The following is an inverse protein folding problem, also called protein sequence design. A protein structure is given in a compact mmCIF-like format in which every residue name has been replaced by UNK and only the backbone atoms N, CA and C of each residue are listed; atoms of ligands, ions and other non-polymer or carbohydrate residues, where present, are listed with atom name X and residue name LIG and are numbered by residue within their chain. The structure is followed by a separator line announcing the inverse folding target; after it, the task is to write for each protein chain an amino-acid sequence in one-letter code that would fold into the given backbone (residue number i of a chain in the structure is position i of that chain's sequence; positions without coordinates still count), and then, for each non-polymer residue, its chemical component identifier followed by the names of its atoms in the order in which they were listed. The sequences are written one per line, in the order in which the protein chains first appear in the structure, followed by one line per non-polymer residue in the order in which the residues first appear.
data_IF_178581684396
#
_entry.id   IF_178581684396
#
_cell.length_a   1.000
_cell.length_b   1.000
_cell.length_c   1.000
_cell.angle_alpha   90.00
_cell.angle_beta   90.00
_cell.angle_gamma   90.00
#
_symmetry.space_group_name_H-M   'P 1'
#
loop_
_entity.id
_entity.type
_entity.pdbx_description
1 polymer ?
#
# COMPACT_ATOMS: atom_id res chain seq x y z
N UNK A 1 9.10 12.02 1.19
CA UNK A 1 9.18 10.14 1.41
C UNK A 1 8.38 9.56 0.33
N UNK A 2 9.37 8.51 -0.40
CA UNK A 2 8.87 7.69 -1.32
C UNK A 2 8.88 6.23 -0.86
N UNK A 3 8.13 5.40 -0.86
CA UNK A 3 8.78 4.01 -0.88
C UNK A 3 8.05 3.32 -2.09
N UNK A 4 8.97 2.46 -1.97
CA UNK A 4 8.60 1.15 -3.25
C UNK A 4 8.28 0.28 -2.66
N UNK A 5 6.85 -0.86 -2.91
CA UNK A 5 6.65 -1.93 -2.01
C UNK A 5 6.16 -3.38 -3.76
N UNK A 6 7.72 -3.63 -3.67
CA UNK A 6 7.46 -4.50 -4.57
C UNK A 6 6.99 -6.42 -4.10
N UNK A 7 5.80 -7.04 -4.74
CA UNK A 7 5.33 -7.51 -4.07
C UNK A 7 5.98 -9.23 -4.69
N UNK A 8 6.00 -9.43 -3.67
CA UNK A 8 6.85 -11.21 -3.09
C UNK A 8 6.32 -12.57 -4.38
N UNK A 9 4.91 -12.17 -4.51
CA UNK A 9 4.27 -13.16 -5.43
C UNK A 9 3.00 -12.62 -5.71
N UNK A 10 2.40 -13.60 -6.48
CA UNK A 10 0.81 -13.11 -7.17
C UNK A 10 -0.13 -13.20 -6.07
N UNK A 11 -0.33 -13.39 -4.89
CA UNK A 11 -0.98 -13.40 -3.87
C UNK A 11 -0.95 -11.49 -3.62
N UNK A 12 0.14 -11.42 -3.17
CA UNK A 12 0.85 -10.22 -2.64
C UNK A 12 0.55 -8.99 -3.45
N UNK A 13 0.81 -9.46 -5.12
CA UNK A 13 0.91 -8.50 -5.99
C UNK A 13 -1.00 -8.20 -6.29
N UNK A 14 -2.21 -8.88 -5.51
CA UNK A 14 -2.98 -8.98 -6.04
C UNK A 14 -4.03 -8.23 -4.80
N UNK A 15 -3.19 -8.01 -3.63
CA UNK A 15 -3.24 -7.62 -2.04
C UNK A 15 -3.47 -6.05 -2.44
N UNK A 16 -1.73 -5.68 -2.99
CA UNK A 16 -1.80 -3.94 -2.64
C UNK A 16 -2.28 -3.55 -4.27
N UNK A 17 -3.16 -5.20 -5.20
CA UNK A 17 -4.13 -4.01 -6.28
C UNK A 17 -5.18 -3.55 -5.42
N UNK A 18 -5.72 -4.26 -4.47
CA UNK A 18 -7.08 -4.01 -3.58
C UNK A 18 -6.66 -2.07 -3.34
N UNK A 19 -8.11 -1.19 -3.90
CA UNK A 19 -8.15 0.17 -3.19
C UNK A 19 -7.57 0.37 -2.09
N UNK A 20 -8.87 -0.70 -1.06
CA UNK A 20 -8.88 -0.44 0.07
C UNK A 20 -7.30 -0.60 0.65
N UNK A 21 -7.05 -1.72 0.31
CA UNK A 21 -5.60 -1.85 0.60
C UNK A 21 -4.46 -1.01 0.66
N UNK A 22 -4.47 -0.17 -0.43
CA UNK A 22 -3.81 0.75 -0.62
C UNK A 22 -3.70 2.23 0.10
N UNK A 23 -5.50 2.44 0.42
CA UNK A 23 -5.88 3.15 1.36
C UNK A 23 -5.42 3.07 2.65
N UNK A 24 -5.14 1.84 3.46
CA UNK A 24 -5.05 1.32 4.77
C UNK A 24 -3.95 1.72 5.31
N UNK A 25 -2.77 1.34 4.01
CA UNK A 25 -1.54 1.94 3.68
C UNK A 25 -1.36 3.39 4.20
N UNK A 26 -2.10 4.30 3.36
CA UNK A 26 -1.71 5.30 3.29
C UNK A 26 -2.24 6.42 4.82
N UNK A 27 -3.41 5.62 5.56
CA UNK A 27 -3.90 5.91 5.93
C UNK A 27 -2.98 5.59 7.90
N UNK A 28 -2.27 4.37 7.96
CA UNK A 28 -1.63 4.16 8.90
C UNK A 28 -0.44 5.11 9.02
N UNK A 29 0.45 5.18 7.47
CA UNK A 29 1.04 6.37 7.80
C UNK A 29 1.32 7.46 7.14
N UNK A 30 -0.38 8.13 7.21
CA UNK A 30 -0.22 9.56 7.41
C UNK A 30 -0.59 9.41 9.28
N UNK A 31 -1.12 8.47 9.83
CA UNK A 31 -1.65 8.43 11.12
C UNK A 31 -0.36 8.41 11.77
N UNK A 32 0.79 7.74 11.56
CA UNK A 32 1.55 7.64 12.70
C UNK A 32 2.92 8.81 12.21
N UNK A 33 3.16 9.14 11.36
CA UNK A 33 3.98 10.30 10.60
C UNK A 33 3.61 11.37 10.85
N UNK A 34 2.33 12.11 10.76
CA UNK A 34 1.29 13.02 10.55
C UNK A 34 1.63 13.56 8.73
N UNK A 35 0.73 14.01 8.38
CA UNK A 35 0.74 14.52 6.77
C UNK A 35 0.57 16.20 6.95
N UNK A 36 1.09 16.40 6.15
CA UNK A 36 1.06 18.28 5.66
C UNK A 36 -0.51 17.95 4.41
N UNK A 37 -1.52 17.84 5.37
CA UNK A 37 -2.79 18.15 4.70
C UNK A 37 -3.51 19.84 4.95
N UNK A 38 -3.05 20.06 3.74
CA UNK A 38 -3.93 21.71 3.35
C UNK A 38 -5.07 20.97 2.88
N UNK A 39 -6.63 21.30 2.96
CA UNK A 39 -7.78 21.02 2.66
C UNK A 39 -7.95 21.35 1.02
N UNK A 40 -6.51 22.71 0.58
CA UNK A 40 -6.73 23.60 -0.91
C UNK A 40 -5.74 22.57 -1.28
N UNK A 41 -5.15 21.78 -1.58
CA UNK A 41 -3.90 21.99 -1.97
C UNK A 41 -4.07 19.99 -2.09
N UNK A 42 -4.52 19.15 -3.14
CA UNK A 42 -4.13 17.81 -3.65
C UNK A 42 -2.92 17.78 -3.69
N UNK A 43 -2.10 18.26 -4.15
CA UNK A 43 -0.33 17.83 -4.26
C UNK A 43 -0.16 17.50 -3.05
N UNK A 44 -0.45 17.93 -1.53
CA UNK A 44 0.05 17.28 -0.78
C UNK A 44 -0.17 16.33 -0.09
N UNK A 45 -1.34 15.75 -1.03
CA UNK A 45 -2.29 14.81 -0.54
C UNK A 45 -1.10 12.83 0.10
N UNK A 46 -1.40 12.54 0.38
CA UNK A 46 -0.67 11.08 0.41
C UNK A 46 -0.94 10.06 -1.08
N UNK A 47 -0.50 9.57 -1.83
CA UNK A 47 -0.52 8.79 -2.95
C UNK A 47 0.03 7.65 -3.21
N UNK A 48 -0.71 6.78 -3.72
CA UNK A 48 -0.09 4.78 -3.76
C UNK A 48 -0.69 4.54 -4.91
N UNK A 49 0.07 4.26 -5.94
CA UNK A 49 0.00 4.39 -7.31
C UNK A 49 0.95 2.77 -7.89
N UNK A 50 0.34 2.25 -8.48
CA UNK A 50 0.57 0.64 -8.85
C UNK A 50 1.03 1.14 -10.35
N UNK A 51 2.08 0.46 -10.85
CA UNK A 51 2.56 0.00 -11.84
C UNK A 51 1.77 -1.15 -12.71
N UNK A 52 0.90 -1.38 -13.35
CA UNK A 52 0.36 -2.57 -13.66
C UNK A 52 1.43 -3.16 -14.82
N UNK A 53 2.12 -2.97 -15.09
CA UNK A 53 3.15 -4.12 -15.87
C UNK A 53 3.83 -4.96 -14.74
N UNK A 54 4.32 -4.95 -13.74
CA UNK A 54 5.49 -4.94 -12.64
C UNK A 54 4.57 -5.55 -11.19
N UNK A 55 3.13 -4.85 -11.29
CA UNK A 55 2.44 -4.89 -10.06
C UNK A 55 3.08 -4.18 -9.23
N UNK A 56 4.12 -3.64 -9.05
CA UNK A 56 4.81 -2.84 -7.85
C UNK A 56 3.99 -1.37 -7.44
N UNK A 57 3.98 -1.45 -5.78
CA UNK A 57 3.14 -0.22 -5.68
C UNK A 57 3.80 0.99 -5.33
N UNK A 58 3.86 2.42 -5.28
CA UNK A 58 4.45 3.77 -5.58
C UNK A 58 3.91 3.89 -4.13
N UNK A 59 4.05 4.53 -3.58
CA UNK A 59 3.94 5.45 -2.23
C UNK A 59 3.80 6.68 -1.88
N UNK A 60 3.76 7.75 -1.83
CA UNK A 60 4.42 8.86 -2.06
C UNK A 60 3.86 9.08 -0.79
N UNK A 61 4.23 9.68 0.42
CA UNK A 61 3.77 10.95 1.60
C UNK A 61 4.93 12.20 1.58
N UNK A 62 4.00 13.53 2.04
CA UNK A 62 4.80 14.03 2.63
C UNK A 62 4.59 14.47 3.98
N UNK A 63 5.66 13.92 5.40
CA UNK A 63 5.03 14.13 6.64
C UNK A 63 5.95 15.03 7.43
N UNK A 64 4.68 15.38 8.38
CA UNK A 64 5.35 16.18 9.13
C UNK A 64 6.59 15.51 9.61
N UNK A 65 6.68 14.41 9.93
CA UNK A 65 7.52 13.87 10.57
C UNK A 65 8.88 12.57 9.96
N UNK A 66 9.82 13.29 9.52
CA UNK A 66 11.04 12.68 8.87
C UNK A 66 11.42 11.51 9.08
N UNK A 67 10.53 10.19 9.43
CA UNK A 67 11.61 9.07 10.32
C UNK A 67 11.31 8.12 9.31
N UNK A 68 12.24 7.83 8.42
CA UNK A 68 12.37 6.65 7.50
C UNK A 68 12.30 5.01 7.86
N UNK A 69 12.68 5.44 9.33
CA UNK A 69 13.20 3.97 10.08
C UNK A 69 11.54 3.42 10.88
N UNK A 70 10.51 4.54 11.00
CA UNK A 70 8.91 4.28 11.98
C UNK A 70 8.45 3.91 10.66
N UNK A 71 8.82 4.90 9.30
CA UNK A 71 7.79 4.72 8.11
C UNK A 71 8.02 3.08 7.77
N UNK A 72 9.06 2.76 7.14
CA UNK A 72 9.40 1.33 6.90
C UNK A 72 8.60 0.21 7.83
N UNK A 73 8.33 0.49 9.18
CA UNK A 73 8.22 -0.49 10.16
C UNK A 73 6.28 -0.39 10.17
N UNK A 74 6.04 1.16 9.90
CA UNK A 74 4.61 0.97 9.77
C UNK A 74 4.45 0.20 8.80
N UNK A 75 4.96 0.37 7.53
CA UNK A 75 4.84 -0.73 6.10
C UNK A 75 4.53 -2.13 6.72
N UNK A 76 5.60 -2.29 7.27
CA UNK A 76 5.31 -3.58 7.73
C UNK A 76 4.43 -4.20 8.91
N UNK A 77 4.13 -3.66 9.13
CA UNK A 77 2.87 -3.32 10.42
C UNK A 77 1.21 -3.44 9.96
N UNK A 78 1.14 -3.09 8.44
CA UNK A 78 -0.35 -2.43 7.96
C UNK A 78 -1.07 -3.94 7.95
N UNK A 79 -1.91 -3.75 8.35
CA UNK A 79 -2.99 -4.82 8.32
C UNK A 79 -3.66 -5.10 7.23
N UNK A 80 -4.08 -6.75 6.75
CA UNK A 80 -4.20 -6.89 5.58
C UNK A 80 -5.86 -7.01 5.70
N UNK A 81 -6.44 -6.21 4.93
CA UNK A 81 -8.08 -5.99 4.90
C UNK A 81 -8.18 -7.38 4.43
N UNK A 82 -9.82 -8.09 4.84
CA UNK A 82 -10.05 -9.40 4.60
C UNK A 82 -10.87 -9.16 2.99
N UNK A 83 -11.43 -7.79 2.81
CA UNK A 83 -11.28 -7.92 1.40
C UNK A 83 -10.12 -7.48 -0.02
N UNK A 84 -9.01 -7.37 0.93
CA UNK A 84 -7.85 -7.24 -0.09
C UNK A 84 -7.25 -8.62 -0.24
N UNK A 85 -7.59 -10.27 0.50
CA UNK A 85 -7.71 -11.37 0.41
C UNK A 85 -8.45 -11.50 -0.82
N UNK A 86 -7.36 -12.00 -1.94
CA UNK A 86 -7.95 -12.92 -2.88
C UNK A 86 -6.86 -13.51 -3.12
N UNK A 87 -7.12 -14.99 -2.71
CA UNK A 87 -6.21 -16.28 -3.19
C UNK A 87 -6.37 -16.68 -4.80
N UNK A 88 -6.32 -16.00 -5.94
CA UNK A 88 -6.27 -16.59 -7.18
C UNK A 88 -6.09 -17.81 -7.54
N UNK A 89 -4.82 -18.32 -6.64
CA UNK A 89 -4.04 -19.70 -6.97
C UNK A 89 -4.58 -20.28 -6.34
N UNK A 90 -5.70 -20.78 -5.33
CA UNK A 90 -6.75 -21.08 -4.88
C UNK A 90 -7.27 -21.97 -5.75
N UNK A 91 -8.37 -21.14 -6.33
CA UNK A 91 -9.29 -21.16 -7.41
C UNK A 91 -8.53 -21.64 -8.61
N UNK A 92 -7.30 -21.43 -9.20
CA UNK A 92 -6.44 -22.31 -10.01
C UNK A 92 -6.32 -23.74 -9.34
N UNK A 93 -5.52 -23.78 -8.44
CA UNK A 93 -5.49 -25.54 -8.11
C UNK A 93 -7.19 -26.03 -7.94
N UNK A 94 -7.83 -25.76 -8.00
CA UNK A 94 -9.60 -26.37 -7.80
C UNK A 94 -9.50 -26.80 -9.02
N UNK A 95 -9.10 -26.04 -10.30
CA UNK A 95 -9.46 -26.44 -11.30
C UNK A 95 -8.28 -27.56 -12.17
N UNK A 96 -7.51 -27.94 -11.43
CA UNK A 96 -6.52 -29.07 -12.17
C UNK A 96 -6.64 -30.70 -11.47
N UNK A 97 -7.85 -30.32 -10.50
CA UNK A 97 -8.66 -31.75 -10.13
C UNK A 97 -9.70 -32.45 -11.02
#
# INVERSE_FOLDING_TARGET
MGFILTPKNFNSATTIANLGQRQAILFDLSNVLGVYRDSGEPSLCPLAKRDLNTGTLGVFILPQWQREDLAVRVLEEVPILENAIRMPTDFIKKKVR
#
